data_IF_658891627034
#
_entry.id   IF_658891627034
#
_cell.length_a   1.000
_cell.length_b   1.000
_cell.length_c   1.000
_cell.angle_alpha   90.00
_cell.angle_beta   90.00
_cell.angle_gamma   90.00
#
_symmetry.space_group_name_H-M   'P 1'
#
loop_
_entity.id
_entity.type
_entity.pdbx_description
1 polymer ?
#
# COMPACT_ATOMS: atom_id res chain seq x y z
N UNK A 1 -7.72 13.92 7.45
CA UNK A 1 -8.24 13.34 6.18
C UNK A 1 -7.65 13.66 5.27
N UNK A 2 -7.82 15.34 4.35
CA UNK A 2 -6.85 15.18 3.11
C UNK A 2 -5.39 14.80 3.21
N UNK A 3 -4.72 14.79 4.66
CA UNK A 3 -3.22 14.24 4.41
C UNK A 3 -3.30 13.17 4.42
N UNK A 4 -3.99 12.26 4.87
CA UNK A 4 -3.92 10.36 4.63
C UNK A 4 -4.26 10.63 3.10
N UNK A 5 -5.26 11.19 2.24
CA UNK A 5 -5.04 10.84 0.98
C UNK A 5 -3.62 11.04 0.11
N UNK A 6 -3.44 12.40 0.66
CA UNK A 6 -1.93 12.70 -0.16
C UNK A 6 -0.97 12.09 0.10
N UNK A 7 -0.67 11.38 1.76
CA UNK A 7 0.38 10.63 2.71
C UNK A 7 0.56 9.50 1.24
N UNK A 8 -0.86 8.92 0.95
CA UNK A 8 -1.26 7.78 0.05
C UNK A 8 -0.92 7.75 -1.22
N UNK A 9 -0.82 9.14 -1.93
CA UNK A 9 -0.51 9.04 -2.92
C UNK A 9 1.02 9.42 -3.14
N UNK A 10 2.02 10.33 -2.29
CA UNK A 10 3.11 10.42 -2.38
C UNK A 10 4.03 9.12 -2.00
N UNK A 11 3.41 8.62 -0.74
CA UNK A 11 4.54 7.59 -0.37
C UNK A 11 3.74 6.21 -0.37
N UNK A 12 2.18 5.94 -0.37
CA UNK A 12 2.10 4.45 -0.47
C UNK A 12 2.66 3.87 -1.42
N UNK A 13 1.50 4.19 -2.88
CA UNK A 13 1.49 4.34 -4.02
C UNK A 13 2.56 4.29 -4.49
N UNK A 14 3.46 5.66 -4.15
CA UNK A 14 5.22 5.20 -4.62
C UNK A 14 6.39 4.67 -4.39
N UNK A 15 6.22 4.15 -2.91
CA UNK A 15 6.96 3.83 -2.31
C UNK A 15 6.69 1.92 -1.92
N UNK A 16 5.27 1.63 -2.39
CA UNK A 16 4.80 0.61 -2.24
C UNK A 16 3.90 0.13 -3.17
N UNK A 17 3.40 0.32 -3.72
CA UNK A 17 2.23 0.57 -5.02
C UNK A 17 4.06 -0.20 -5.87
N UNK A 18 4.93 0.71 -6.58
CA UNK A 18 4.96 1.01 -7.47
C UNK A 18 6.26 -0.01 -7.65
N UNK A 19 7.02 -0.16 -6.11
CA UNK A 19 7.60 -1.31 -6.35
C UNK A 19 6.99 -2.91 -6.23
N UNK A 20 6.30 -3.02 -6.05
CA UNK A 20 5.38 -3.96 -5.97
C UNK A 20 5.03 -4.41 -7.11
N UNK A 21 4.80 -3.65 -7.66
CA UNK A 21 4.58 -3.40 -9.67
C UNK A 21 5.47 -4.20 -10.19
N UNK A 22 6.96 -3.56 -10.25
CA UNK A 22 7.85 -3.56 -10.76
C UNK A 22 8.12 -5.28 -10.14
N UNK A 23 7.88 -5.11 -8.86
CA UNK A 23 8.62 -6.52 -8.26
C UNK A 23 7.98 -7.81 -9.09
N UNK A 24 6.55 -8.03 -9.23
CA UNK A 24 5.67 -9.10 -9.46
C UNK A 24 5.96 -9.07 -10.94
N UNK A 25 6.55 -7.84 -11.58
CA UNK A 25 6.43 -8.13 -13.18
C UNK A 25 7.59 -8.14 -13.87
N UNK A 26 8.30 -8.67 -12.94
CA UNK A 26 9.95 -8.27 -13.24
C UNK A 26 10.62 -7.52 -14.11
N UNK A 27 10.16 -5.98 -13.33
CA UNK A 27 10.80 -4.93 -13.88
C UNK A 27 12.03 -4.55 -13.51
N UNK A 28 13.49 -3.83 -13.86
CA UNK A 28 13.86 -3.09 -12.72
C UNK A 28 13.56 -2.30 -11.83
N UNK A 29 14.06 -2.73 -10.72
CA UNK A 29 13.72 -1.41 -9.48
C UNK A 29 14.11 -0.07 -9.23
N UNK A 30 13.38 1.03 -8.92
CA UNK A 30 13.78 2.25 -8.93
C UNK A 30 14.44 2.67 -7.43
N UNK A 31 15.73 3.23 -7.49
CA UNK A 31 16.47 3.71 -6.15
C UNK A 31 15.51 4.67 -5.37
N UNK A 32 15.89 4.63 -4.52
CA UNK A 32 14.88 5.56 -3.44
C UNK A 32 13.42 4.93 -3.04
N UNK A 33 12.93 4.20 -3.81
CA UNK A 33 11.40 3.63 -3.49
C UNK A 33 10.84 2.83 -2.42
N UNK A 34 11.85 2.07 -2.14
CA UNK A 34 11.18 0.84 -1.12
C UNK A 34 11.93 2.00 0.71
N UNK A 35 12.79 2.85 0.50
CA UNK A 35 12.90 3.53 1.86
C UNK A 35 11.75 4.68 1.73
N UNK A 36 11.22 5.11 0.61
CA UNK A 36 10.36 5.85 1.08
C UNK A 36 8.84 4.75 1.73
N UNK A 37 8.80 3.70 0.74
CA UNK A 37 7.91 2.93 1.50
C UNK A 37 8.12 2.10 2.59
N UNK A 38 9.09 1.92 3.33
CA UNK A 38 9.67 1.92 4.75
C UNK A 38 9.32 2.87 6.23
N UNK A 39 9.31 4.15 5.39
CA UNK A 39 9.27 5.30 6.28
C UNK A 39 7.52 5.75 6.35
N UNK A 40 7.03 4.78 4.84
CA UNK A 40 5.42 5.55 5.31
C UNK A 40 5.02 4.32 6.11
N UNK A 41 5.41 2.85 6.48
CA UNK A 41 5.04 2.36 7.12
C UNK A 41 5.20 2.12 8.70
N UNK A 42 6.60 3.02 8.54
CA UNK A 42 6.96 3.63 10.35
C UNK A 42 6.41 4.41 10.63
N UNK A 43 5.81 5.69 9.87
CA UNK A 43 4.82 6.80 10.20
C UNK A 43 3.50 6.15 11.01
N UNK A 44 2.98 5.06 9.88
CA UNK A 44 1.75 4.85 10.34
C UNK A 44 2.19 3.50 11.07
N UNK A 45 2.65 2.90 11.73
CA UNK A 45 3.55 2.45 12.68
C UNK A 45 2.87 3.25 13.96
N UNK A 46 3.89 4.53 13.45
CA UNK A 46 3.71 5.37 15.24
C UNK A 46 2.35 6.03 15.55
N UNK A 47 1.73 6.29 14.49
CA UNK A 47 0.10 6.96 14.33
C UNK A 47 -0.70 6.19 15.15
N UNK A 48 -0.63 4.69 15.10
CA UNK A 48 -1.58 3.60 15.10
C UNK A 48 -1.45 3.52 16.88
N UNK A 49 0.04 3.92 17.12
CA UNK A 49 0.51 3.95 18.89
C UNK A 49 -0.79 3.65 19.12
N UNK A 50 -2.20 4.91 19.24
CA UNK A 50 -2.54 4.99 20.13
C UNK A 50 -4.31 5.54 19.77
N UNK A 51 -4.66 4.69 18.19
CA UNK A 51 -5.23 4.88 17.31
C UNK A 51 -5.83 3.77 16.34
N UNK A 52 -6.87 3.50 16.74
CA UNK A 52 -7.65 2.26 15.86
C UNK A 52 -7.87 2.93 14.42
N UNK A 53 -8.27 3.44 14.10
CA UNK A 53 -8.07 4.41 12.61
C UNK A 53 -7.55 5.29 12.47
N UNK A 54 -7.02 6.01 11.03
CA UNK A 54 -6.29 6.66 10.65
C UNK A 54 -6.77 8.50 11.41
N UNK A 55 -8.28 8.80 11.12
CA UNK A 55 -8.93 9.61 11.24
C UNK A 55 -10.02 9.37 12.46
N UNK A 56 -10.32 10.44 13.42
CA UNK A 56 -11.38 9.99 14.04
C UNK A 56 -11.10 8.45 15.14
N UNK A 57 -12.39 8.19 15.57
CA UNK A 57 -12.79 6.84 16.47
C UNK A 57 -12.97 5.60 15.32
N UNK A 58 -13.58 6.04 14.26
CA UNK A 58 -14.44 5.46 13.02
C UNK A 58 -13.53 5.05 11.86
N UNK A 59 -13.88 4.02 10.89
CA UNK A 59 -13.58 3.96 9.50
C UNK A 59 -13.39 4.91 8.76
N UNK A 60 -12.93 5.66 8.26
CA UNK A 60 -13.11 6.46 6.72
C UNK A 60 -12.13 6.17 5.37
N UNK A 61 -12.40 6.74 4.87
CA UNK A 61 -11.72 6.93 3.47
C UNK A 61 -10.15 6.91 3.17
N UNK A 62 -9.87 7.46 4.13
CA UNK A 62 -8.35 7.56 4.70
C UNK A 62 -7.75 6.18 5.03
N UNK A 63 -8.61 5.13 5.73
CA UNK A 63 -8.25 3.84 5.94
C UNK A 63 -8.27 3.21 4.53
N UNK A 64 -9.20 3.19 4.03
CA UNK A 64 -9.56 2.42 2.86
C UNK A 64 -8.46 2.67 1.71
N UNK A 65 -7.89 3.65 1.40
CA UNK A 65 -7.19 4.14 0.61
C UNK A 65 -5.92 3.68 0.90
N UNK A 66 -5.84 3.90 2.27
CA UNK A 66 -3.87 3.98 2.40
C UNK A 66 -3.74 2.62 2.65
N UNK A 67 -5.00 1.34 3.10
CA UNK A 67 -5.13 0.63 3.32
C UNK A 67 -4.87 -0.89 2.28
N UNK A 68 -4.92 -0.12 0.68
CA UNK A 68 -4.95 -0.55 -0.23
C UNK A 68 -3.81 -1.32 -1.10
N UNK A 69 -2.69 0.08 -0.83
CA UNK A 69 -1.24 -1.11 -1.22
C UNK A 69 -0.33 -1.03 0.53
N UNK A 70 -0.71 -0.65 1.61
CA UNK A 70 -0.52 -1.05 2.57
C UNK A 70 -0.52 -2.23 3.31
N UNK A 71 -1.08 -3.50 2.65
CA UNK A 71 -1.94 -4.32 3.51
C UNK A 71 -0.69 -5.62 2.63
N UNK A 72 -0.01 -5.58 1.47
CA UNK A 72 0.71 -6.27 0.40
C UNK A 72 2.15 -5.46 0.54
N UNK A 73 2.63 -5.24 1.54
CA UNK A 73 3.50 -3.94 1.57
C UNK A 73 4.94 -5.48 1.56
N UNK A 74 4.62 -6.65 1.89
CA UNK A 74 5.14 -7.92 1.83
C UNK A 74 6.02 -8.21 0.66
N UNK A 75 4.64 -8.09 -0.45
CA UNK A 75 5.31 -8.24 -1.88
C UNK A 75 5.93 -7.37 -2.79
N UNK A 76 6.11 -5.97 -2.11
CA UNK A 76 7.10 -5.07 -2.53
C UNK A 76 8.54 -5.66 -1.63
N UNK A 77 8.53 -6.45 -0.50
CA UNK A 77 9.90 -6.77 0.16
C UNK A 77 10.12 -6.33 1.47
N UNK A 78 8.47 -5.30 2.31
CA UNK A 78 8.87 -4.38 3.11
C UNK A 78 8.15 -5.47 4.38
N UNK A 79 8.20 -4.93 5.21
CA UNK A 79 7.70 -5.73 6.70
C UNK A 79 6.85 -4.50 7.64
N UNK A 80 5.51 -4.68 7.16
CA UNK A 80 4.16 -4.02 8.34
C UNK A 80 5.10 -4.13 9.84
N UNK A 81 4.86 -3.18 10.51
CA UNK A 81 4.91 -3.49 12.08
C UNK A 81 3.47 -4.24 12.77
N UNK A 82 3.93 -4.35 13.54
CA UNK A 82 2.73 -4.80 14.46
C UNK A 82 1.17 -4.80 14.97
N UNK A 83 1.31 -2.54 15.11
CA UNK A 83 0.14 -2.11 14.83
C UNK A 83 0.19 -1.70 13.90
N UNK A 84 0.05 -1.99 12.64
CA UNK A 84 -0.20 -1.62 11.20
C UNK A 84 -0.93 -2.78 10.92
N UNK A 85 0.12 -4.14 11.47
CA UNK A 85 -0.66 -5.30 10.77
C UNK A 85 -2.26 -5.25 11.70
N UNK A 86 -2.61 -5.21 12.50
CA UNK A 86 -3.59 -5.01 13.70
C UNK A 86 -4.32 -4.34 12.99
N UNK A 87 -3.90 -3.16 12.77
CA UNK A 87 -5.25 -2.37 11.66
C UNK A 87 -5.44 -2.70 10.08
N UNK A 88 -4.42 -3.52 9.57
CA UNK A 88 -5.21 -3.96 8.65
C UNK A 88 -5.89 -5.34 8.60
N UNK A 89 -5.94 -6.35 9.83
CA UNK A 89 -7.24 -6.97 10.56
C UNK A 89 -8.46 -6.31 11.01
N UNK A 90 -8.41 -5.28 11.42
CA UNK A 90 -9.89 -4.30 11.33
C UNK A 90 -10.28 -3.60 10.17
N UNK A 91 -9.35 -3.67 9.50
CA UNK A 91 -9.72 -3.12 7.79
C UNK A 91 -10.97 -3.96 6.93
N UNK A 92 -9.83 -5.18 7.14
CA UNK A 92 -10.87 -6.52 6.80
C UNK A 92 -11.97 -6.54 7.36
N UNK A 93 -12.04 -6.79 8.56
CA UNK A 93 -13.21 -6.64 9.24
C UNK A 93 -14.10 -6.12 9.20
N UNK A 94 -14.04 -4.95 8.20
CA UNK A 94 -15.39 -3.68 8.09
C UNK A 94 -16.58 -4.26 7.13
N UNK A 95 -17.57 -4.57 7.61
CA UNK A 95 -18.78 -5.06 6.74
C UNK A 95 -18.91 -4.95 5.08
N UNK A 96 -18.72 -5.45 4.36
CA UNK A 96 -18.51 -5.28 2.70
C UNK A 96 -17.28 -6.04 2.14
N UNK A 97 -15.96 -6.07 3.20
CA UNK A 97 -14.55 -6.19 2.58
C UNK A 97 -14.91 -7.36 1.81
N UNK A 98 -14.13 -7.15 0.76
CA UNK A 98 -14.30 -8.00 -0.31
C UNK A 98 -12.33 -8.25 -0.99
N UNK A 99 -11.80 -9.41 -0.20
CA UNK A 99 -10.53 -10.01 -0.71
C UNK A 99 -10.61 -10.35 -2.31
N UNK A 100 -10.00 -9.35 -3.17
CA UNK A 100 -10.69 -9.65 -4.43
C UNK A 100 -8.43 -9.03 -4.97
N UNK A 101 -8.14 -9.39 -4.25
CA UNK A 101 -6.47 -9.08 -4.94
C UNK A 101 -6.07 -9.87 -5.93
N UNK A 102 -6.26 -9.32 -7.14
CA UNK A 102 -5.84 -10.32 -8.28
C UNK A 102 -4.44 -10.32 -8.55
N UNK A 103 -3.60 -11.21 -8.97
CA UNK A 103 -2.35 -11.40 -9.10
C UNK A 103 -2.06 -10.48 -11.24
N UNK A 104 -1.25 -9.66 -11.10
CA UNK A 104 -1.17 -8.83 -12.27
C UNK A 104 -1.31 -10.11 -13.80
N UNK A 105 -1.77 -10.20 -14.33
CA UNK A 105 -2.14 -10.74 -15.77
C UNK A 105 -0.94 -10.68 -16.82
N UNK A 106 -1.03 -11.42 -17.70
CA UNK A 106 -0.17 -11.76 -18.54
C UNK A 106 0.28 -9.95 -19.12
N UNK A 107 -1.12 -9.58 -19.59
CA UNK A 107 -0.97 -7.75 -20.16
C UNK A 107 -0.14 -7.25 -19.71
N UNK A 108 0.53 -7.38 -18.14
CA UNK A 108 1.33 -6.51 -17.19
C UNK A 108 2.83 -7.03 -17.50
N UNK A 109 2.99 -7.84 -18.24
CA UNK A 109 4.51 -8.43 -18.15
C UNK A 109 5.28 -7.74 -19.34
N UNK A 110 6.66 -7.20 -19.35
CA UNK A 110 7.61 -6.03 -20.11
C UNK A 110 7.33 -6.81 -22.16
N UNK A 111 7.07 -5.80 -22.33
CA UNK A 111 6.43 -6.01 -23.81
C UNK A 111 5.25 -6.76 -24.17
N UNK A 112 4.32 -6.89 -23.40
CA UNK A 112 3.16 -7.96 -23.88
C UNK A 112 2.54 -6.85 -23.64
N UNK A 113 2.43 -5.25 -23.25
CA UNK A 113 1.21 -4.03 -23.28
C UNK A 113 1.86 -3.03 -24.40
N UNK A 114 1.28 -3.01 -25.62
CA UNK A 114 1.42 -2.02 -26.10
C UNK A 114 1.32 -0.46 -25.54
N UNK A 115 2.07 -0.20 -24.73
CA UNK A 115 1.83 1.37 -23.84
C UNK A 115 2.09 2.49 -24.98
N UNK A 116 0.83 3.10 -24.30
CA UNK A 116 1.25 4.22 -25.24
C UNK A 116 2.16 5.25 -24.58
N UNK A 117 2.92 5.40 -23.61
CA UNK A 117 3.76 5.47 -22.81
C UNK A 117 5.33 5.26 -23.60
N UNK A 118 5.63 4.47 -24.00
CA UNK A 118 6.93 4.13 -24.31
C UNK A 118 7.46 3.19 -23.45
#
# INVERSE_FOLDING_TARGET
MLQWLAFEQERVMGGIGGPRFRRLTARPPIEGRLEIGAQALELLEAHLRRRDWLVGGEPTIADVAVFGYAHVAHEAGLAPGARTSAWFERVRALPGFVADLEPYGENARPGAGRSIYG
#
